data_IF_894955528793
#
_entry.id   IF_894955528793
#
_cell.length_a   1.000
_cell.length_b   1.000
_cell.length_c   1.000
_cell.angle_alpha   90.00
_cell.angle_beta   90.00
_cell.angle_gamma   90.00
#
_symmetry.space_group_name_H-M   'P 1'
#
loop_
_entity.id
_entity.type
_entity.pdbx_description
1 polymer ?
#
# COMPACT_ATOMS: atom_id res chain seq x y z
N UNK A 1 23.50 -24.86 24.09
CA UNK A 1 22.40 -24.22 24.68
C UNK A 1 23.45 -22.50 24.90
N UNK A 2 22.54 -21.58 23.63
CA UNK A 2 22.80 -20.17 23.47
C UNK A 2 21.60 -20.05 22.75
N UNK A 3 20.80 -19.27 23.19
CA UNK A 3 20.00 -18.12 22.39
C UNK A 3 20.15 -17.19 22.00
N UNK A 4 20.44 -17.53 20.80
CA UNK A 4 19.86 -16.37 19.65
C UNK A 4 18.97 -15.26 19.27
N UNK A 5 19.04 -14.43 20.36
CA UNK A 5 17.99 -13.26 20.86
C UNK A 5 17.97 -12.74 19.59
N UNK A 6 16.80 -13.23 18.98
CA UNK A 6 16.25 -12.49 17.52
C UNK A 6 14.74 -11.74 18.08
N UNK A 7 15.39 -9.91 17.95
CA UNK A 7 14.41 -9.56 18.33
C UNK A 7 14.33 -8.92 17.03
N UNK A 8 13.60 -9.96 16.16
CA UNK A 8 13.47 -9.04 15.08
C UNK A 8 12.35 -7.80 15.06
N UNK A 9 12.51 -6.44 15.12
CA UNK A 9 11.96 -5.49 15.25
C UNK A 9 10.39 -5.73 14.40
N UNK A 10 9.28 -5.33 15.16
CA UNK A 10 8.16 -5.92 14.25
C UNK A 10 8.37 -4.47 13.28
N UNK A 11 8.16 -5.08 12.26
CA UNK A 11 8.10 -4.62 10.60
C UNK A 11 6.36 -3.79 11.23
N UNK A 12 6.81 -2.23 10.41
CA UNK A 12 5.35 -1.54 11.02
C UNK A 12 4.46 -1.62 9.79
N UNK A 13 3.58 -2.84 10.45
CA UNK A 13 1.97 -3.17 9.86
C UNK A 13 1.91 -2.87 8.57
N UNK A 14 2.82 -3.17 7.91
CA UNK A 14 3.00 -3.31 5.87
C UNK A 14 2.23 -5.15 5.91
N UNK A 15 1.61 -5.83 5.86
CA UNK A 15 1.65 -7.04 6.15
C UNK A 15 0.63 -7.34 6.61
N UNK A 16 -0.33 -7.04 7.14
CA UNK A 16 -1.49 -7.09 7.81
C UNK A 16 -2.96 -6.83 7.05
N UNK A 17 -3.07 -7.84 5.97
CA UNK A 17 -3.82 -7.97 4.58
C UNK A 17 -5.59 -7.88 5.40
N UNK A 18 -5.49 -8.47 6.82
CA UNK A 18 -6.80 -7.85 7.80
C UNK A 18 -6.67 -6.88 7.73
N UNK A 19 -6.25 -5.73 7.91
CA UNK A 19 -6.17 -4.19 7.88
C UNK A 19 -6.89 -3.53 6.86
N UNK A 20 -6.29 -4.00 5.24
CA UNK A 20 -6.96 -3.82 4.26
C UNK A 20 -8.34 -3.91 4.12
N UNK A 21 -8.86 -5.50 4.61
CA UNK A 21 -10.00 -6.15 4.43
C UNK A 21 -10.97 -5.65 4.98
N UNK A 22 -10.82 -4.28 6.15
CA UNK A 22 -11.40 -3.84 7.15
C UNK A 22 -11.96 -1.99 6.36
N UNK A 23 -11.19 -1.82 5.18
CA UNK A 23 -11.19 -0.45 4.84
C UNK A 23 -12.41 -1.09 3.15
N UNK A 24 -11.87 0.72 2.52
CA UNK A 24 -13.17 0.64 1.55
C UNK A 24 -12.15 0.21 0.27
N UNK A 25 -12.23 -1.08 -0.18
CA UNK A 25 -11.62 -1.79 -1.10
C UNK A 25 -11.88 -1.38 -2.64
N UNK A 26 -10.66 -1.10 -3.31
CA UNK A 26 -10.57 -0.04 -4.78
C UNK A 26 -9.66 -1.23 -5.54
N UNK A 27 -10.16 -0.91 -7.07
CA UNK A 27 -8.94 -1.85 -8.09
C UNK A 27 -8.44 -0.27 -8.90
N UNK A 28 -7.57 -0.91 -8.92
CA UNK A 28 -6.03 -0.07 -8.96
C UNK A 28 -6.60 1.21 -9.90
N UNK A 29 -7.60 0.49 -11.33
CA UNK A 29 -8.31 1.29 -12.22
C UNK A 29 -9.42 2.99 -11.59
N UNK A 30 -9.30 2.14 -10.40
CA UNK A 30 -10.10 3.82 -9.65
C UNK A 30 -9.52 4.21 -8.52
N UNK A 31 -8.05 4.10 -8.67
CA UNK A 31 -7.20 4.73 -7.93
C UNK A 31 -7.08 6.56 -8.64
N UNK A 32 -6.58 6.62 -9.63
CA UNK A 32 -6.83 7.57 -10.87
C UNK A 32 -8.10 8.94 -10.51
N UNK A 33 -9.27 8.14 -10.35
CA UNK A 33 -10.41 8.92 -10.35
C UNK A 33 -10.43 10.07 -8.97
N UNK A 34 -9.97 9.27 -8.02
CA UNK A 34 -9.78 9.68 -6.78
C UNK A 34 -8.61 10.98 -6.57
N UNK A 35 -8.06 11.34 -7.66
CA UNK A 35 -6.84 11.74 -7.52
C UNK A 35 -7.11 13.04 -8.28
N UNK A 36 -6.44 14.01 -8.87
CA UNK A 36 -6.56 14.92 -9.47
C UNK A 36 -6.31 14.65 -11.05
N UNK A 37 -7.53 14.90 -11.58
CA UNK A 37 -7.76 13.65 -13.40
C UNK A 37 -6.47 13.46 -14.29
N UNK A 38 -5.33 13.35 -13.44
CA UNK A 38 -4.32 13.42 -14.69
C UNK A 38 -3.27 12.49 -14.02
N UNK A 39 -3.60 11.59 -13.41
CA UNK A 39 -2.84 11.02 -12.77
C UNK A 39 -3.21 9.69 -13.97
N UNK A 40 -1.95 8.64 -14.52
CA UNK A 40 -2.34 7.38 -15.43
C UNK A 40 -2.26 6.19 -14.37
N UNK A 41 -3.07 5.13 -14.45
CA UNK A 41 -3.50 3.91 -13.68
C UNK A 41 -2.06 3.33 -13.41
N UNK A 42 -1.11 3.45 -14.77
CA UNK A 42 0.62 2.14 -14.13
C UNK A 42 1.10 3.09 -12.94
N UNK A 43 0.86 4.83 -12.69
CA UNK A 43 1.53 4.86 -11.66
C UNK A 43 1.00 4.28 -10.18
N UNK A 44 -0.49 3.89 -10.22
CA UNK A 44 -0.73 2.76 -8.90
C UNK A 44 0.01 1.83 -9.12
N UNK A 45 0.08 1.27 -10.31
CA UNK A 45 1.00 0.05 -10.02
C UNK A 45 2.34 0.53 -9.77
N UNK A 46 2.78 0.91 -10.33
CA UNK A 46 4.37 1.64 -9.96
C UNK A 46 4.94 1.90 -8.47
N UNK A 47 3.12 2.52 -7.59
CA UNK A 47 3.70 2.92 -6.49
C UNK A 47 3.60 1.41 -5.45
N UNK A 48 2.41 0.64 -6.06
CA UNK A 48 2.25 -1.18 -5.71
C UNK A 48 3.94 -1.74 -5.61
N UNK A 49 4.46 -1.46 -6.68
CA UNK A 49 5.43 -2.61 -7.41
C UNK A 49 6.66 -2.04 -6.61
N UNK A 50 7.01 -1.07 -7.18
CA UNK A 50 8.38 -0.33 -6.56
C UNK A 50 8.01 0.72 -5.72
N UNK A 51 7.30 1.74 -5.27
CA UNK A 51 6.99 2.54 -4.43
C UNK A 51 7.54 3.66 -5.28
N UNK A 52 7.75 4.96 -4.08
CA UNK A 52 8.30 6.13 -4.59
C UNK A 52 8.45 6.59 -2.93
N UNK A 53 10.41 6.97 -2.95
CA UNK A 53 10.62 7.69 -1.79
C UNK A 53 10.82 6.33 -0.53
N UNK A 54 10.72 5.44 -0.63
CA UNK A 54 11.13 4.46 -0.11
C UNK A 54 9.30 3.48 0.52
N UNK A 55 8.48 3.87 0.24
CA UNK A 55 7.49 4.25 0.29
C UNK A 55 6.44 2.99 -0.53
N UNK A 56 6.17 2.51 -0.35
CA UNK A 56 5.30 1.41 -1.02
C UNK A 56 3.66 1.84 -0.84
N UNK A 57 2.67 1.59 -1.70
CA UNK A 57 1.44 1.70 -1.50
C UNK A 57 0.57 0.02 -1.19
N UNK A 58 -0.05 -0.07 -0.24
CA UNK A 58 -0.47 -1.06 0.66
C UNK A 58 -1.61 -1.33 -0.21
N UNK A 59 -1.26 -3.01 -0.82
CA UNK A 59 -2.40 -3.64 -1.37
C UNK A 59 -2.49 -5.33 -0.97
N UNK A 60 -3.74 -5.78 -1.39
CA UNK A 60 -4.45 -7.27 -0.83
C UNK A 60 -4.26 -7.79 -1.93
N UNK A 61 -4.50 -9.25 -1.85
CA UNK A 61 -4.62 -10.12 -3.21
C UNK A 61 -6.16 -11.23 -2.92
N UNK A 62 -6.77 -10.88 -3.61
CA UNK A 62 -7.81 -11.53 -3.37
C UNK A 62 -8.76 -11.89 -4.55
N UNK A 63 -8.54 -13.13 -4.97
CA UNK A 63 -9.58 -14.25 -6.13
C UNK A 63 -8.54 -13.46 -7.42
N UNK A 64 -7.65 -13.83 -7.31
CA UNK A 64 -6.52 -13.33 -8.49
C UNK A 64 -6.63 -11.88 -8.80
N UNK A 65 -6.88 -11.03 -8.36
CA UNK A 65 -7.18 -9.89 -8.49
C UNK A 65 -6.35 -9.29 -7.03
N UNK A 66 -5.27 -8.00 -7.96
CA UNK A 66 -5.05 -6.98 -6.53
C UNK A 66 -5.77 -5.93 -6.47
N UNK A 67 -5.93 -5.48 -5.36
CA UNK A 67 -6.50 -4.18 -4.56
C UNK A 67 -6.13 -4.13 -3.72
N UNK A 68 -6.42 -2.38 -3.34
CA UNK A 68 -5.96 -1.44 -2.40
C UNK A 68 -6.80 -0.83 -1.89
N UNK A 69 -7.13 0.10 -1.20
CA UNK A 69 -7.99 0.73 -0.61
C UNK A 69 -7.91 2.36 -0.36
N UNK A 70 -9.24 3.11 -0.47
CA UNK A 70 -9.23 4.50 -0.59
C UNK A 70 -7.95 4.99 0.96
N UNK A 71 -8.06 4.41 1.87
CA UNK A 71 -7.42 4.57 3.14
C UNK A 71 -5.80 4.56 2.94
N UNK A 72 -5.57 3.19 2.34
CA UNK A 72 -4.01 3.12 1.82
C UNK A 72 -3.33 4.19 0.83
N UNK A 73 -3.90 4.62 -0.01
CA UNK A 73 -3.85 5.80 -0.94
C UNK A 73 -3.62 6.74 -0.03
N UNK A 74 -4.69 7.57 0.50
CA UNK A 74 -4.43 8.61 1.95
C UNK A 74 -3.04 8.48 2.03
N UNK A 75 -2.85 7.24 2.99
CA UNK A 75 -1.36 7.14 4.29
C UNK A 75 -0.57 7.63 2.81
N UNK A 76 -0.71 6.84 1.82
CA UNK A 76 0.88 6.55 1.03
C UNK A 76 1.50 7.96 0.91
N UNK A 77 0.41 9.24 0.30
CA UNK A 77 0.23 10.36 -0.37
C UNK A 77 0.70 11.05 0.81
N UNK A 78 0.25 11.05 1.86
CA UNK A 78 0.60 12.04 3.13
C UNK A 78 2.32 11.44 3.22
N UNK A 79 2.64 10.05 3.11
CA UNK A 79 3.92 9.71 3.73
C UNK A 79 4.83 10.63 2.01
N UNK A 80 4.49 10.63 1.08
CA UNK A 80 5.16 10.87 -0.09
C UNK A 80 5.33 12.19 -0.57
N UNK A 81 4.15 12.78 0.33
CA UNK A 81 4.17 14.45 -0.69
C UNK A 81 4.65 15.57 0.38
N UNK A 82 5.04 14.90 1.48
CA UNK A 82 5.52 16.23 2.98
C UNK A 82 7.32 15.99 2.75
N UNK A 83 7.73 15.87 1.99
CA UNK A 83 9.11 16.05 2.17
C UNK A 83 9.62 17.36 0.86
#
# INVERSE_FOLDING_TARGET
MNQDNKNRGLKPDSANPMKLLAEDLIQFKDVPPLLQKRVHVSTAWRWANRGVKGVKLETVSIGGKRLTSIQAVTRFLKRTSTQ
#
